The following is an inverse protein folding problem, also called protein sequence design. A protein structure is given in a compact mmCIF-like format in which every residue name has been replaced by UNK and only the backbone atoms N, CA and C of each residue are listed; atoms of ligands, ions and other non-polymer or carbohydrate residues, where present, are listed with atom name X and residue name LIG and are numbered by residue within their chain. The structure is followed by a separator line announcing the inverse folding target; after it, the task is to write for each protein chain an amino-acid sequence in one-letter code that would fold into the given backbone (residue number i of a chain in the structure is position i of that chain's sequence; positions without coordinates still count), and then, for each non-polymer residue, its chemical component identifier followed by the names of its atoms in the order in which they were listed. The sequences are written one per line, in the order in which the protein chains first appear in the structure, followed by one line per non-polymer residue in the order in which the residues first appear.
data_IF_246560376268
#
_entry.id   IF_246560376268
#
_cell.length_a   1.000
_cell.length_b   1.000
_cell.length_c   1.000
_cell.angle_alpha   90.00
_cell.angle_beta   90.00
_cell.angle_gamma   90.00
#
_symmetry.space_group_name_H-M   'P 1'
#
loop_
_entity.id
_entity.type
_entity.pdbx_description
1 polymer ?
#
# COMPACT_ATOMS: atom_id res chain seq x y z
N UNK A 1 -11.77 5.29 8.83
CA UNK A 1 -10.75 4.67 8.05
C UNK A 1 -9.83 5.76 7.15
N UNK A 2 -10.94 4.97 6.43
CA UNK A 2 -10.78 5.97 4.56
C UNK A 2 -10.08 7.09 4.67
N UNK A 3 -10.78 8.65 5.25
CA UNK A 3 -10.49 9.56 5.21
C UNK A 3 -9.38 9.72 5.99
N UNK A 4 -8.67 9.27 7.11
CA UNK A 4 -7.11 9.30 7.87
C UNK A 4 -6.10 8.84 6.93
N UNK A 5 -6.54 7.71 5.87
CA UNK A 5 -5.49 6.60 5.02
C UNK A 5 -5.69 7.70 4.32
N UNK A 6 -6.27 8.77 3.36
CA UNK A 6 -6.63 9.74 2.91
C UNK A 6 -5.85 10.53 3.02
N UNK A 7 -6.17 11.15 4.19
CA UNK A 7 -5.13 12.47 5.02
C UNK A 7 -3.63 11.81 5.07
N UNK A 8 -3.17 10.59 5.04
CA UNK A 8 -1.84 10.60 5.45
C UNK A 8 -1.22 9.94 4.02
N UNK A 9 -1.67 9.62 2.78
CA UNK A 9 -1.16 9.86 2.03
C UNK A 9 -0.95 10.93 1.09
N UNK A 10 -0.88 12.32 1.41
CA UNK A 10 -1.11 13.69 1.00
C UNK A 10 0.36 14.27 2.12
N UNK A 11 0.65 13.18 2.59
CA UNK A 11 1.85 13.71 3.50
C UNK A 11 3.25 12.44 3.28
N UNK A 12 4.58 12.74 2.93
CA UNK A 12 5.41 11.90 2.32
C UNK A 12 5.87 11.31 3.46
N UNK A 13 6.18 9.36 3.63
CA UNK A 13 6.13 8.57 4.33
C UNK A 13 6.40 7.30 3.62
N UNK A 14 7.16 6.51 4.48
CA UNK A 14 7.27 4.80 3.87
C UNK A 14 6.11 4.33 4.16
N UNK A 15 5.64 3.96 2.62
CA UNK A 15 4.93 2.99 2.87
C UNK A 15 4.96 1.40 3.00
N UNK A 16 4.88 0.72 3.67
CA UNK A 16 5.50 -0.58 3.83
C UNK A 16 4.09 -1.37 3.69
N UNK A 17 4.39 -2.80 3.10
CA UNK A 17 3.50 -3.82 2.63
C UNK A 17 4.47 -5.04 3.04
N UNK A 18 3.81 -5.86 3.80
CA UNK A 18 4.18 -7.00 4.55
C UNK A 18 3.44 -8.30 4.05
N UNK A 19 3.98 -9.10 3.39
CA UNK A 19 3.38 -10.88 2.90
C UNK A 19 3.96 -11.77 3.66
N UNK A 20 3.42 -12.99 3.48
CA UNK A 20 3.52 -14.31 4.60
C UNK A 20 4.44 -14.96 3.61
N UNK A 21 5.57 -15.04 3.61
CA UNK A 21 7.11 -15.96 2.94
C UNK A 21 6.71 -17.30 3.44
N UNK A 22 7.22 -18.22 2.76
CA UNK A 22 7.53 -19.64 3.16
C UNK A 22 8.46 -19.64 5.07
N UNK A 23 9.43 -18.94 4.60
CA UNK A 23 10.55 -18.89 6.03
C UNK A 23 10.41 -17.68 6.56
N UNK A 24 10.54 -16.91 6.29
CA UNK A 24 10.06 -15.70 6.96
C UNK A 24 8.70 -14.32 6.38
N UNK A 25 8.55 -13.43 7.11
CA UNK A 25 7.83 -12.27 6.08
C UNK A 25 8.66 -11.52 5.20
N UNK A 26 8.38 -11.20 3.88
CA UNK A 26 8.10 -10.53 3.33
C UNK A 26 7.86 -8.92 3.23
N UNK A 27 8.88 -8.39 3.36
CA UNK A 27 8.73 -6.66 3.06
C UNK A 27 9.27 -6.11 2.06
N UNK A 28 8.04 -5.40 1.14
CA UNK A 28 8.36 -4.09 0.17
C UNK A 28 7.72 -2.99 0.87
N UNK A 29 8.50 -1.71 -0.06
CA UNK A 29 7.94 -0.41 0.85
C UNK A 29 7.81 0.19 -0.93
N UNK A 30 7.16 1.37 -0.75
CA UNK A 30 6.94 2.22 -1.79
C UNK A 30 6.66 3.77 -0.80
N UNK A 31 6.19 4.81 -1.53
CA UNK A 31 6.20 5.89 -1.09
C UNK A 31 4.60 6.38 -0.99
N UNK A 32 4.03 7.32 0.51
CA UNK A 32 2.72 7.74 0.69
C UNK A 32 2.37 8.70 -0.50
N UNK A 33 3.18 8.92 -0.73
CA UNK A 33 2.69 10.32 -2.40
C UNK A 33 2.52 9.84 -3.40
N UNK A 34 2.94 8.01 -3.45
CA UNK A 34 2.90 6.98 -4.63
C UNK A 34 1.65 6.71 -5.13
N UNK A 35 1.08 6.82 -3.77
CA UNK A 35 -0.18 5.35 -4.10
C UNK A 35 -1.67 6.51 -4.03
N UNK A 36 -1.77 5.94 -4.90
CA UNK A 36 -3.48 6.19 -5.00
C UNK A 36 -4.94 5.65 -4.52
N UNK A 37 -5.53 6.40 -3.30
CA UNK A 37 -6.60 6.17 -2.72
C UNK A 37 -7.90 5.68 -3.70
N UNK A 38 -8.59 5.30 -3.88
CA UNK A 38 -9.55 5.03 -4.75
C UNK A 38 -11.10 3.69 -4.24
N UNK A 39 -12.46 3.99 -4.01
CA UNK A 39 -13.11 3.63 -4.13
C UNK A 39 -12.54 2.09 -3.09
N UNK A 40 -12.00 2.29 -1.36
CA UNK A 40 -11.31 1.50 -0.91
C UNK A 40 -10.43 0.78 -1.42
N UNK A 41 -9.45 0.83 -2.46
CA UNK A 41 -8.60 0.32 -2.62
C UNK A 41 -7.06 1.33 -2.85
N UNK A 42 -5.97 0.60 -2.75
CA UNK A 42 -4.58 1.20 -2.98
C UNK A 42 -4.50 0.57 -4.02
N UNK A 43 -3.82 1.49 -4.74
CA UNK A 43 -2.85 1.49 -6.11
C UNK A 43 -1.79 1.87 -6.16
N UNK A 44 -0.47 1.42 -6.54
CA UNK A 44 1.03 1.48 -5.79
C UNK A 44 1.26 1.12 -7.33
N UNK A 45 2.85 1.91 -7.48
CA UNK A 45 3.45 1.70 -9.25
C UNK A 45 4.15 0.92 -8.83
N UNK A 46 4.41 -0.18 -9.39
CA UNK A 46 5.50 -1.15 -9.64
C UNK A 46 6.75 -1.59 -10.68
N UNK A 47 7.63 -1.26 -10.10
CA UNK A 47 8.62 -1.57 -11.14
C UNK A 47 9.44 -2.63 -10.95
N UNK A 48 9.50 -3.40 -9.66
CA UNK A 48 10.29 -4.30 -9.13
C UNK A 48 9.06 -5.08 -8.57
N UNK A 49 9.45 -5.85 -7.30
CA UNK A 49 8.25 -6.32 -6.73
C UNK A 49 8.14 -7.96 -6.83
N UNK A 50 9.25 -8.75 -8.04
CA UNK A 50 8.84 -9.81 -8.65
C UNK A 50 8.63 -11.21 -7.42
N UNK A 51 9.86 -10.76 -6.48
CA UNK A 51 9.85 -11.85 -5.07
C UNK A 51 8.14 -11.67 -4.73
N UNK A 52 8.03 -10.62 -4.53
CA UNK A 52 6.26 -10.27 -3.58
C UNK A 52 5.25 -10.73 -4.48
N UNK A 53 5.29 -10.40 -6.23
CA UNK A 53 4.17 -10.85 -7.25
C UNK A 53 3.88 -12.64 -7.05
N UNK A 54 5.44 -13.60 -7.01
CA UNK A 54 5.65 -15.14 -6.46
C UNK A 54 4.56 -15.04 -5.74
N UNK A 55 4.86 -14.64 -4.38
CA UNK A 55 4.31 -14.57 -2.90
C UNK A 55 3.03 -14.44 -3.12
N UNK A 56 2.51 -13.35 -3.85
CA UNK A 56 0.84 -12.87 -3.50
C UNK A 56 -0.19 -14.07 -4.24
N UNK A 57 0.61 -14.73 -5.39
CA UNK A 57 0.31 -15.12 -5.87
C UNK A 57 -0.32 -16.80 -5.05
N UNK A 58 0.25 -17.47 -4.33
CA UNK A 58 0.16 -18.23 -3.46
C UNK A 58 -1.07 -17.76 -1.93
N UNK A 59 -0.35 -16.80 -1.53
CA UNK A 59 -1.36 -16.17 -0.12
C UNK A 59 -1.03 -14.42 -0.58
N UNK A 60 -2.44 -14.13 -0.72
CA UNK A 60 -2.75 -12.51 -1.64
C UNK A 60 -2.73 -11.90 -0.09
N UNK A 61 -3.00 -12.29 0.81
CA UNK A 61 -3.08 -11.50 1.90
C UNK A 61 -1.78 -10.46 2.34
N UNK A 62 -1.83 -8.99 2.81
CA UNK A 62 -0.99 -8.09 2.82
C UNK A 62 -1.24 -7.82 4.06
N UNK A 63 -0.04 -7.29 5.20
CA UNK A 63 -0.14 -6.60 6.10
C UNK A 63 0.78 -5.08 5.15
N UNK A 64 -0.17 -3.52 5.82
CA UNK A 64 0.34 -2.50 5.10
C UNK A 64 0.44 -1.48 6.46
N UNK A 65 1.42 -0.54 6.53
CA UNK A 65 1.56 -0.36 7.81
C UNK A 65 1.83 1.29 7.27
N UNK A 66 1.31 2.43 7.72
CA UNK A 66 1.54 3.75 6.85
C UNK A 66 1.21 4.63 8.59
N UNK A 67 2.27 6.14 7.99
CA UNK A 67 2.08 6.82 8.74
C UNK A 67 2.66 8.52 8.56
N UNK A 68 1.91 9.56 9.20
CA UNK A 68 3.25 10.95 9.15
C UNK A 68 3.14 11.15 10.56
N UNK A 69 4.05 12.33 10.52
CA UNK A 69 4.20 13.13 12.25
C UNK A 69 3.27 14.58 12.01
N UNK A 70 2.74 14.64 10.55
CA UNK A 70 2.29 15.56 10.55
C UNK A 70 0.54 16.05 10.66
N UNK A 71 0.08 14.50 11.45
CA UNK A 71 -1.22 14.84 11.43
C UNK A 71 -1.29 14.26 12.80
N UNK A 72 -2.63 15.44 13.30
CA UNK A 72 -2.61 14.35 15.11
C UNK A 72 -3.30 12.89 14.80
N UNK A 73 -2.12 12.59 16.07
CA UNK A 73 -2.69 11.01 16.50
C UNK A 73 -3.34 10.93 18.16
N UNK A 74 -3.90 9.38 18.85
CA UNK A 74 -4.62 9.54 19.56
C UNK A 74 -4.07 10.09 20.84
N UNK A 75 -3.06 10.31 20.97
CA UNK A 75 -1.92 10.77 22.11
C UNK A 75 -1.18 11.99 21.96
N UNK A 76 -1.15 12.80 21.02
CA UNK A 76 -0.02 13.88 20.41
C UNK A 76 -0.29 13.80 18.95
N UNK A 77 0.79 14.49 18.62
CA UNK A 77 1.17 14.89 17.44
C UNK A 77 1.60 13.58 16.52
N UNK A 78 1.65 12.87 15.20
CA UNK A 78 1.63 11.72 15.04
C UNK A 78 0.73 10.64 14.99
N UNK A 79 0.32 10.02 13.60
CA UNK A 79 -0.74 9.35 13.32
C UNK A 79 0.21 7.93 12.23
N UNK A 80 -0.19 6.30 13.15
CA UNK A 80 0.02 5.33 11.97
C UNK A 80 -1.06 4.76 12.30
N UNK A 81 -1.24 3.97 10.87
CA UNK A 81 -2.17 3.46 10.59
C UNK A 81 -2.01 1.64 10.37
N UNK A 82 -2.25 0.67 10.86
CA UNK A 82 -2.08 -0.29 10.14
C UNK A 82 -3.84 -0.88 9.32
N UNK A 83 -3.12 -1.47 8.20
CA UNK A 83 -4.44 -2.20 7.21
C UNK A 83 -4.07 -3.78 6.82
N UNK A 84 -5.05 -4.34 6.71
CA UNK A 84 -5.09 -5.57 6.58
C UNK A 84 -5.64 -5.49 4.99
N UNK A 85 -5.07 -6.06 4.29
CA UNK A 85 -5.91 -6.58 2.83
C UNK A 85 -5.44 -7.10 2.10
N UNK A 86 -6.07 -7.57 0.28
CA UNK A 86 -5.58 -8.49 0.08
C UNK A 86 -4.73 -7.72 -1.51
N UNK A 87 -3.78 -8.06 -1.67
CA UNK A 87 -3.07 -7.38 -2.95
C UNK A 87 -2.75 -8.09 -4.31
N UNK A 88 -2.92 -7.86 -5.12
CA UNK A 88 -2.40 -8.51 -6.86
C UNK A 88 -1.55 -7.21 -7.45
N UNK A 89 -0.66 -7.85 -8.03
CA UNK A 89 0.23 -7.13 -8.72
C UNK A 89 -0.51 -8.05 -10.45
N UNK A 90 -0.58 -6.26 -11.01
CA UNK A 90 -1.35 -6.91 -12.39
C UNK A 90 -0.75 -5.60 -13.71
N UNK A 91 -1.07 -6.27 -14.96
CA UNK A 91 -0.83 -5.69 -15.73
C UNK A 91 -1.72 -5.30 -16.64
N UNK A 92 -2.92 -5.66 -16.73
CA UNK A 92 -4.40 -6.10 -16.95
C UNK A 92 -5.65 -5.32 -16.36
N UNK A 93 -5.60 -4.16 -15.60
CA UNK A 93 -6.19 -3.51 -15.22
C UNK A 93 -6.09 -2.25 -15.41
N UNK A 94 -7.18 -1.48 -15.28
CA UNK A 94 -7.46 0.06 -15.98
C UNK A 94 -6.28 0.65 -15.35
N UNK A 95 -5.85 0.38 -14.10
CA UNK A 95 -5.52 1.49 -13.28
C UNK A 95 -3.86 1.03 -13.23
N UNK A 96 -3.49 0.60 -14.19
CA UNK A 96 -1.94 0.20 -14.41
C UNK A 96 -1.65 1.24 -16.04
N UNK A 97 -2.77 1.22 -16.50
CA UNK A 97 -2.01 2.87 -17.15
C UNK A 97 -2.39 4.20 -16.26
N UNK A 98 -3.27 4.43 -15.93
CA UNK A 98 -3.20 5.67 -14.77
C UNK A 98 -2.15 5.18 -14.12
N UNK A 99 -1.57 4.60 -13.42
CA UNK A 99 0.13 4.13 -12.82
C UNK A 99 0.99 4.92 -13.66
N UNK A 100 1.00 4.43 -15.34
CA UNK A 100 1.72 4.30 -16.10
C UNK A 100 2.10 5.52 -16.38
N UNK A 101 1.09 6.52 -16.51
CA UNK A 101 1.17 7.66 -17.00
C UNK A 101 1.63 8.55 -16.22
N UNK A 102 1.46 8.22 -15.26
CA UNK A 102 1.97 9.25 -13.85
C UNK A 102 3.37 8.60 -13.34
N UNK A 103 3.83 7.61 -13.12
CA UNK A 103 5.04 7.01 -13.51
C UNK A 103 5.39 5.74 -14.49
N UNK A 104 5.98 6.70 -15.24
CA UNK A 104 6.84 5.98 -16.55
C UNK A 104 7.38 4.58 -16.42
N UNK A 105 7.81 4.87 -15.44
CA UNK A 105 9.09 3.29 -15.31
C UNK A 105 8.09 2.21 -14.20
N UNK A 106 7.15 2.49 -14.28
CA UNK A 106 6.02 1.47 -13.80
C UNK A 106 5.71 0.13 -14.55
N UNK A 107 6.07 -0.95 -14.41
CA UNK A 107 6.24 -2.21 -15.48
C UNK A 107 4.64 -2.74 -15.19
N UNK A 108 4.06 -2.44 -13.58
CA UNK A 108 2.84 -3.06 -13.48
C UNK A 108 2.29 -2.12 -12.33
N UNK A 109 0.71 -1.96 -11.92
CA UNK A 109 0.00 -1.57 -10.99
C UNK A 109 -0.21 -2.98 -9.31
N UNK A 110 0.36 -2.91 -8.53
CA UNK A 110 -0.08 -3.20 -6.89
C UNK A 110 -1.98 -2.63 -7.17
N UNK A 111 -2.85 -3.68 -6.70
CA UNK A 111 -3.77 -3.26 -6.42
C UNK A 111 -4.01 -4.01 -4.96
N UNK A 112 -4.29 -3.14 -3.71
CA UNK A 112 -4.45 -3.62 -2.55
C UNK A 112 -5.92 -3.61 -2.29
N UNK A 113 -6.95 -4.79 -2.10
CA UNK A 113 -8.35 -4.31 -1.36
C UNK A 113 -8.08 -3.87 -0.02
N UNK A 114 -8.67 -2.98 0.49
CA UNK A 114 -8.81 -2.89 1.80
C UNK A 114 -9.74 -3.64 2.32
N UNK A 115 -9.49 -4.98 3.31
CA UNK A 115 -10.26 -5.53 4.54
C UNK A 115 -10.84 -5.01 5.94
N UNK A 116 -9.44 -4.79 6.65
CA UNK A 116 -9.99 -3.89 7.74
C UNK A 116 -8.74 -3.14 7.52
N UNK A 117 -8.56 -1.67 8.92
CA UNK A 117 -7.46 -1.03 8.90
C UNK A 117 -8.00 -0.30 10.42
N UNK A 118 -6.81 0.06 10.83
CA UNK A 118 -6.95 0.44 12.53
C UNK A 118 -5.73 1.57 12.30
N UNK A 119 -6.05 2.46 13.50
CA UNK A 119 -4.97 3.57 14.04
C UNK A 119 -4.30 2.66 14.89
N UNK A 120 -3.04 2.53 15.18
CA UNK A 120 -2.26 1.91 16.57
C UNK A 120 -2.15 2.95 16.95
N UNK A 121 -2.20 2.62 18.65
CA UNK A 121 -1.85 3.24 19.58
C UNK A 121 -0.35 3.34 19.96
#
# INVERSE_FOLDING_TARGET
MNSKIESILNHEGIFSIVAKDDDFPHIVNTWNTYVVFEDNNLFIPVAGMNKMEEILEKDNRVIVVIGTKELMGLHGPGIGIKIIGKAIISQDIKECEMMKNKYEWARAVMKIEIMEAYQTT
#
